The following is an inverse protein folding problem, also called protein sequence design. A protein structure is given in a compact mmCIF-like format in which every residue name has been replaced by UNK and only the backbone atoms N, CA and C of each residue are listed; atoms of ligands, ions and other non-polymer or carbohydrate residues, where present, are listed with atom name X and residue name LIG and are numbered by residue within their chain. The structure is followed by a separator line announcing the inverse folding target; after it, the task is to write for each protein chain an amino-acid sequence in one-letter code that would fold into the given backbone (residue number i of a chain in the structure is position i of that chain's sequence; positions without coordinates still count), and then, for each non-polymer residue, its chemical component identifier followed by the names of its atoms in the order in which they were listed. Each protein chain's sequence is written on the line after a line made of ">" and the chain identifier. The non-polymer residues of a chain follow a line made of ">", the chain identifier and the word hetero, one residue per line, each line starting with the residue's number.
data_IF_306636514686
#
_entry.id   IF_306636514686
#
_cell.length_a   1.000
_cell.length_b   1.000
_cell.length_c   1.000
_cell.angle_alpha   90.00
_cell.angle_beta   90.00
_cell.angle_gamma   90.00
#
_symmetry.space_group_name_H-M   'P 1'
#
loop_
_entity.id
_entity.type
_entity.pdbx_description
1 polymer ?
#
# COMPACT_ATOMS: atom_id res chain seq x y z
N UNK A 1 -5.98 -23.80 -21.01
CA UNK A 1 -7.84 -24.25 -20.86
C UNK A 1 -7.34 -23.99 -19.42
N UNK A 2 -7.79 -22.83 -18.23
CA UNK A 2 -8.14 -23.07 -16.96
C UNK A 2 -9.56 -24.22 -16.54
N UNK A 3 -9.39 -24.71 -15.63
CA UNK A 3 -10.81 -24.79 -15.59
C UNK A 3 -11.88 -24.27 -14.38
N UNK A 4 -10.48 -22.74 -13.80
CA UNK A 4 -11.69 -22.32 -12.69
C UNK A 4 -12.39 -21.34 -13.98
N UNK A 5 -13.59 -20.60 -13.79
CA UNK A 5 -14.21 -19.86 -14.48
C UNK A 5 -13.97 -18.20 -14.39
N UNK A 6 -13.12 -18.06 -13.03
CA UNK A 6 -12.68 -16.32 -13.19
C UNK A 6 -11.67 -15.90 -14.06
N UNK A 7 -10.25 -17.39 -14.00
CA UNK A 7 -9.26 -16.80 -15.31
C UNK A 7 -9.87 -17.30 -16.20
N UNK A 8 -10.81 -18.26 -16.98
CA UNK A 8 -11.32 -17.92 -18.14
C UNK A 8 -11.88 -16.84 -18.48
N UNK A 9 -12.70 -16.12 -17.97
CA UNK A 9 -13.38 -14.64 -18.35
C UNK A 9 -12.37 -14.07 -17.97
N UNK A 10 -11.42 -13.99 -17.35
CA UNK A 10 -10.32 -12.64 -17.81
C UNK A 10 -9.24 -12.66 -18.71
N UNK A 11 -8.85 -14.07 -19.26
CA UNK A 11 -8.16 -14.64 -19.90
C UNK A 11 -9.34 -13.91 -21.33
N UNK A 12 -10.28 -14.37 -21.84
CA UNK A 12 -11.36 -14.20 -22.86
C UNK A 12 -11.26 -12.55 -22.69
N UNK A 13 -11.37 -11.43 -21.37
CA UNK A 13 -11.55 -10.32 -20.92
C UNK A 13 -10.18 -10.06 -21.99
N UNK A 14 -9.01 -10.14 -21.40
CA UNK A 14 -7.49 -9.57 -21.90
C UNK A 14 -7.38 -10.01 -23.59
N UNK A 15 -8.08 -10.95 -23.98
CA UNK A 15 -7.77 -11.65 -25.75
C UNK A 15 -8.76 -10.43 -26.73
N UNK A 16 -10.06 -10.01 -25.72
CA UNK A 16 -10.92 -8.87 -26.31
C UNK A 16 -10.05 -7.74 -26.79
N UNK A 17 -9.61 -7.09 -25.23
CA UNK A 17 -8.75 -5.70 -24.89
C UNK A 17 -7.27 -5.65 -26.06
N UNK A 18 -6.81 -6.84 -26.67
CA UNK A 18 -5.87 -7.03 -27.33
C UNK A 18 -5.87 -6.46 -28.75
N UNK A 19 -7.12 -6.05 -29.31
CA UNK A 19 -7.59 -5.47 -30.85
C UNK A 19 -6.94 -4.05 -30.70
N UNK A 20 -6.95 -3.81 -29.50
CA UNK A 20 -6.99 -2.36 -28.76
C UNK A 20 -5.49 -1.90 -28.52
N UNK A 21 -4.56 -2.95 -28.35
CA UNK A 21 -3.04 -2.97 -27.96
C UNK A 21 -3.18 -2.31 -26.03
N UNK A 22 -4.35 -2.46 -25.57
CA UNK A 22 -4.54 -2.03 -24.47
C UNK A 22 -3.97 -3.13 -23.01
N UNK A 23 -4.27 -4.37 -23.17
CA UNK A 23 -4.00 -5.78 -22.39
C UNK A 23 -2.67 -6.47 -22.90
N UNK A 24 -1.76 -6.44 -23.62
CA UNK A 24 -0.54 -7.41 -24.14
C UNK A 24 0.43 -6.41 -23.99
N UNK A 25 1.71 -6.12 -23.73
CA UNK A 25 3.08 -5.22 -23.59
C UNK A 25 3.83 -6.73 -24.23
N UNK A 26 4.65 -6.28 -25.27
CA UNK A 26 5.94 -6.92 -25.84
C UNK A 26 6.73 -6.66 -24.86
N UNK A 27 7.38 -6.03 -23.66
CA UNK A 27 8.70 -5.92 -22.97
C UNK A 27 8.13 -5.34 -21.61
N UNK A 28 9.10 -5.94 -20.53
CA UNK A 28 8.30 -5.81 -18.78
C UNK A 28 8.31 -4.00 -18.62
N UNK A 29 9.85 -3.05 -19.23
CA UNK A 29 9.82 -2.25 -19.20
C UNK A 29 8.16 -1.50 -19.35
N UNK A 30 7.77 -1.89 -21.14
CA UNK A 30 6.33 -1.32 -21.24
C UNK A 30 5.49 -0.95 -20.36
N UNK A 31 5.17 -2.29 -19.92
CA UNK A 31 4.51 -2.69 -18.57
C UNK A 31 3.81 -1.83 -17.43
N UNK A 32 5.32 -1.61 -16.97
CA UNK A 32 5.82 -0.83 -15.69
C UNK A 32 5.50 0.41 -15.97
N UNK A 33 6.13 1.30 -17.54
CA UNK A 33 5.86 2.59 -17.50
C UNK A 33 4.26 2.70 -17.45
N UNK A 34 3.28 1.73 -17.75
CA UNK A 34 2.13 2.12 -18.31
C UNK A 34 1.38 2.14 -16.82
N UNK A 35 1.77 0.67 -15.81
CA UNK A 35 1.43 0.87 -14.71
C UNK A 35 1.30 2.50 -14.12
N UNK A 36 2.21 2.83 -14.14
CA UNK A 36 2.57 3.69 -13.69
C UNK A 36 1.72 5.24 -14.14
N UNK A 37 1.48 5.15 -15.09
CA UNK A 37 0.54 5.96 -15.94
C UNK A 37 -0.75 5.91 -15.13
N UNK A 38 -1.03 4.60 -14.44
CA UNK A 38 -2.49 4.36 -14.49
C UNK A 38 -3.65 4.08 -15.13
N UNK A 39 -4.93 3.13 -14.56
CA UNK A 39 -5.66 2.70 -15.33
C UNK A 39 -4.91 1.37 -15.64
N UNK A 40 -4.23 0.82 -15.33
CA UNK A 40 -3.36 -0.72 -16.01
C UNK A 40 -3.23 -1.08 -14.95
N UNK A 41 -3.27 -2.33 -14.72
CA UNK A 41 -2.43 -3.73 -14.02
C UNK A 41 -2.01 -4.39 -14.64
N UNK A 42 -0.84 -4.49 -14.15
CA UNK A 42 0.18 -5.12 -15.24
C UNK A 42 0.70 -7.24 -14.05
N UNK A 43 0.21 -8.29 -14.80
CA UNK A 43 0.65 -9.20 -14.13
C UNK A 43 1.34 -10.08 -14.99
N UNK A 44 2.48 -10.35 -13.58
CA UNK A 44 3.63 -10.86 -13.95
C UNK A 44 4.51 -11.68 -12.41
N UNK A 45 5.51 -12.47 -12.77
CA UNK A 45 6.14 -13.58 -11.99
C UNK A 45 5.77 -12.87 -10.56
N UNK A 46 5.67 -13.33 -9.17
CA UNK A 46 6.28 -12.72 -7.99
C UNK A 46 7.58 -12.55 -7.72
N UNK A 47 8.66 -13.22 -8.23
CA UNK A 47 9.95 -12.93 -8.03
C UNK A 47 10.53 -11.69 -8.70
N UNK A 48 10.06 -11.42 -9.98
CA UNK A 48 10.29 -9.97 -10.51
C UNK A 48 9.15 -8.79 -10.28
N UNK A 49 8.33 -9.15 -9.61
CA UNK A 49 7.31 -8.13 -9.23
C UNK A 49 8.22 -7.24 -8.08
N UNK A 50 8.35 -8.45 -6.51
CA UNK A 50 9.49 -8.21 -5.98
C UNK A 50 10.44 -7.28 -6.19
N UNK A 51 11.38 -7.54 -7.17
CA UNK A 51 12.39 -7.03 -7.54
C UNK A 51 11.85 -5.65 -8.34
N UNK A 52 10.65 -5.41 -9.08
CA UNK A 52 10.42 -4.14 -9.72
C UNK A 52 10.27 -3.35 -7.96
N UNK A 53 9.31 -3.77 -7.42
CA UNK A 53 8.61 -2.68 -6.31
C UNK A 53 9.56 -2.40 -5.38
N UNK A 54 11.33 -3.09 -4.99
CA UNK A 54 12.04 -2.62 -4.19
C UNK A 54 13.01 -1.51 -4.93
N UNK A 55 12.17 -0.99 -5.89
CA UNK A 55 13.35 -0.10 -6.92
C UNK A 55 12.32 0.90 -7.05
N UNK A 56 11.44 1.01 -7.25
CA UNK A 56 10.35 1.62 -7.89
C UNK A 56 9.00 1.60 -6.41
N UNK A 57 9.07 2.77 -5.62
CA UNK A 57 8.14 2.84 -4.70
C UNK A 57 6.72 3.11 -5.04
N UNK A 58 6.19 4.02 -6.04
CA UNK A 58 5.31 3.65 -6.58
C UNK A 58 4.71 2.55 -6.89
N UNK A 59 4.89 1.63 -7.60
CA UNK A 59 4.55 0.30 -7.34
C UNK A 59 3.90 -0.02 -5.92
N UNK A 60 2.78 -1.13 -6.57
CA UNK A 60 2.38 -1.73 -5.23
C UNK A 60 1.51 -2.88 -6.02
N UNK A 61 1.92 -4.20 -5.07
CA UNK A 61 1.32 -5.68 -5.43
C UNK A 61 -0.02 -5.71 -4.76
N UNK A 62 -1.07 -6.26 -5.49
CA UNK A 62 -2.10 -6.08 -5.36
C UNK A 62 -2.75 -7.82 -5.54
N UNK A 63 -3.20 -8.28 -3.91
CA UNK A 63 -3.61 -9.50 -4.10
C UNK A 63 -1.81 -10.77 -3.95
N UNK A 64 -2.76 -11.89 -3.65
CA UNK A 64 -1.80 -13.18 -3.34
C UNK A 64 -1.01 -13.45 -4.47
N UNK A 65 0.00 -14.82 -4.54
CA UNK A 65 0.47 -14.97 -5.44
C UNK A 65 -0.70 -16.28 -6.10
N UNK A 66 -0.77 -16.25 -7.48
CA UNK A 66 -0.86 -17.17 -8.15
C UNK A 66 -0.32 -18.33 -8.36
N UNK A 67 -0.30 -19.49 -7.12
CA UNK A 67 0.73 -20.74 -7.76
C UNK A 67 -0.25 -22.02 -8.62
N UNK A 68 0.62 -22.04 -9.97
CA UNK A 68 0.75 -23.17 -11.32
C UNK A 68 0.80 -24.25 -10.06
N UNK A 69 -0.12 -25.38 -10.39
CA UNK A 69 0.01 -26.34 -9.84
C UNK A 69 1.61 -27.11 -9.95
N UNK A 70 2.50 -27.51 -9.22
CA UNK A 70 3.72 -28.03 -9.67
C UNK A 70 3.48 -29.45 -9.80
N UNK A 71 4.06 -29.79 -11.39
CA UNK A 71 4.25 -30.89 -12.04
C UNK A 71 4.59 -32.11 -10.68
N UNK A 72 4.09 -33.42 -11.49
CA UNK A 72 4.32 -34.52 -10.45
C UNK A 72 5.72 -35.13 -10.91
N UNK A 73 7.04 -35.17 -10.30
CA UNK A 73 7.92 -35.95 -11.06
C UNK A 73 8.91 -36.66 -9.85
N UNK A 74 9.11 -38.07 -10.44
CA UNK A 74 9.94 -38.83 -9.34
C UNK A 74 11.11 -38.39 -9.00
N UNK A 75 11.62 -37.29 -9.18
CA UNK A 75 12.72 -36.68 -8.14
C UNK A 75 12.15 -35.42 -7.28
N UNK A 76 10.97 -35.48 -6.94
CA UNK A 76 10.30 -34.01 -6.40
C UNK A 76 10.37 -34.62 -5.03
N UNK A 77 10.68 -35.48 -4.56
CA UNK A 77 10.81 -35.94 -3.07
C UNK A 77 12.14 -35.00 -2.54
N UNK A 78 13.16 -35.95 -3.37
CA UNK A 78 14.75 -35.79 -3.17
C UNK A 78 15.00 -34.40 -3.37
N UNK A 79 14.93 -33.58 -4.54
CA UNK A 79 14.47 -32.26 -4.05
C UNK A 79 14.30 -31.59 -3.59
N UNK A 80 12.35 -31.61 -3.13
CA UNK A 80 12.52 -31.00 -1.79
C UNK A 80 12.49 -31.02 -0.29
N UNK A 81 13.34 -32.64 0.27
CA UNK A 81 13.61 -32.66 0.93
C UNK A 81 15.10 -31.79 0.81
N UNK A 82 16.10 -31.36 -0.18
CA UNK A 82 17.04 -30.27 -0.50
C UNK A 82 16.24 -29.05 0.14
N UNK A 83 15.88 -28.73 -0.58
CA UNK A 83 14.92 -27.23 -0.86
C UNK A 83 14.47 -27.06 1.03
N UNK A 84 13.78 -28.01 1.02
CA UNK A 84 13.90 -27.78 2.82
C UNK A 84 14.66 -27.29 3.82
N UNK A 85 15.39 -28.00 4.18
CA UNK A 85 16.97 -28.12 4.40
C UNK A 85 17.08 -26.52 3.93
N UNK A 86 17.43 -26.05 2.61
CA UNK A 86 18.07 -24.88 2.22
C UNK A 86 17.36 -23.64 2.84
N UNK A 87 15.97 -24.17 3.20
CA UNK A 87 14.71 -22.98 3.93
C UNK A 87 15.19 -23.05 5.26
N UNK A 88 15.38 -24.11 5.78
CA UNK A 88 15.46 -24.03 6.76
C UNK A 88 16.84 -23.72 7.41
N UNK A 89 17.91 -23.24 6.64
CA UNK A 89 18.94 -22.79 7.29
C UNK A 89 19.18 -21.49 6.73
N UNK A 90 17.76 -21.00 5.91
CA UNK A 90 17.76 -19.40 5.52
C UNK A 90 18.43 -18.65 4.63
N UNK A 91 19.17 -19.84 4.25
CA UNK A 91 19.88 -19.33 2.52
C UNK A 91 19.10 -18.94 1.46
N UNK A 92 18.00 -19.29 0.95
CA UNK A 92 17.22 -18.89 0.18
C UNK A 92 16.84 -17.36 0.50
N UNK A 93 16.25 -17.48 1.57
CA UNK A 93 15.97 -15.79 1.89
C UNK A 93 17.23 -15.31 2.07
N UNK A 94 18.47 -15.12 2.37
CA UNK A 94 19.70 -14.59 2.30
C UNK A 94 19.92 -14.27 0.93
N UNK A 95 19.76 -15.23 -0.38
CA UNK A 95 20.69 -14.91 -1.55
C UNK A 95 19.09 -13.84 -2.07
N UNK A 96 18.08 -14.38 -1.64
CA UNK A 96 16.70 -13.14 -2.57
C UNK A 96 17.04 -11.67 -2.08
N UNK A 97 17.15 -11.73 -0.69
CA UNK A 97 17.37 -10.13 0.29
C UNK A 97 19.06 -9.69 -0.79
N UNK A 98 19.57 -10.35 -1.04
CA UNK A 98 21.05 -10.33 -1.57
C UNK A 98 20.78 -9.53 -3.30
N UNK A 99 20.20 -10.40 -3.81
CA UNK A 99 20.23 -10.56 -5.47
C UNK A 99 18.57 -9.90 -5.51
N UNK A 100 17.68 -9.59 -4.96
CA UNK A 100 16.15 -9.19 -5.39
C UNK A 100 15.90 -7.86 -4.94
N UNK A 101 16.21 -7.78 -3.36
CA UNK A 101 15.87 -6.21 -2.92
C UNK A 101 17.07 -5.62 -2.70
N UNK A 102 18.51 -6.19 -2.44
CA UNK A 102 19.49 -4.90 -2.40
C UNK A 102 19.90 -5.01 -4.04
N UNK A 103 20.53 -5.74 -4.31
CA UNK A 103 21.39 -5.71 -5.51
C UNK A 103 21.31 -4.62 -6.55
N UNK A 104 22.35 -3.98 -6.86
CA UNK A 104 22.23 -2.67 -7.95
C UNK A 104 21.34 -1.25 -7.45
N UNK A 105 21.15 -1.44 -6.04
CA UNK A 105 20.65 -0.76 -5.48
C UNK A 105 20.97 0.45 -4.91
N UNK A 106 21.05 1.90 -5.56
CA UNK A 106 21.62 3.44 -4.99
C UNK A 106 20.69 3.95 -3.86
N UNK A 107 20.44 3.18 -2.47
CA UNK A 107 19.47 3.72 -1.79
C UNK A 107 18.60 2.30 -0.98
N UNK A 108 18.50 2.98 0.13
CA UNK A 108 17.79 1.38 0.85
C UNK A 108 16.43 1.50 0.53
N UNK A 109 15.95 -0.51 0.12
CA UNK A 109 15.16 -0.65 -0.59
C UNK A 109 13.80 -0.11 -0.13
N UNK A 110 12.39 0.04 -0.85
CA UNK A 110 11.43 1.05 -0.63
C UNK A 110 10.66 -0.29 0.43
N UNK A 111 10.60 -1.78 0.66
CA UNK A 111 10.30 -1.79 1.70
C UNK A 111 10.93 -1.93 3.34
N UNK A 112 11.88 -0.68 3.20
CA UNK A 112 13.00 -0.13 4.20
C UNK A 112 12.60 1.46 4.81
N UNK A 113 12.20 2.11 3.54
CA UNK A 113 12.00 3.21 3.18
C UNK A 113 10.90 3.45 4.01
N UNK A 114 9.80 3.22 3.38
CA UNK A 114 8.26 3.15 4.72
C UNK A 114 8.37 3.18 5.92
N UNK A 115 9.64 2.11 6.49
CA UNK A 115 10.09 2.38 7.85
C UNK A 115 10.55 3.70 8.71
N UNK A 116 11.41 4.20 7.54
CA UNK A 116 11.76 5.67 7.86
C UNK A 116 11.42 6.75 7.86
N UNK A 117 10.13 6.93 6.40
CA UNK A 117 9.58 8.15 6.06
C UNK A 117 8.33 8.31 6.95
N UNK A 118 7.63 7.12 8.06
CA UNK A 118 6.88 7.83 8.68
C UNK A 118 7.13 6.72 10.13
N UNK A 119 7.68 7.29 11.10
CA UNK A 119 7.43 7.05 12.88
C UNK A 119 6.31 6.37 12.95
N UNK A 120 6.28 4.76 12.77
CA UNK A 120 5.19 3.74 13.02
C UNK A 120 5.06 4.07 14.73
N UNK A 121 4.11 4.97 15.44
CA UNK A 121 3.80 5.14 16.41
C UNK A 121 3.73 6.84 17.30
N UNK A 122 4.19 7.25 16.14
CA UNK A 122 4.14 9.04 16.65
C UNK A 122 2.69 9.46 15.98
N UNK A 123 1.25 9.36 16.48
CA UNK A 123 0.37 9.42 16.05
C UNK A 123 0.07 11.22 15.86
N UNK A 124 0.35 11.44 14.27
CA UNK A 124 0.97 12.75 13.93
C UNK A 124 -0.41 14.07 14.56
N UNK A 125 0.14 15.16 14.89
CA UNK A 125 -0.60 16.20 15.19
C UNK A 125 -1.89 16.63 14.42
N UNK A 126 -1.42 16.11 13.04
CA UNK A 126 -2.58 16.72 12.27
C UNK A 126 -4.03 15.40 12.38
N UNK A 127 -4.08 14.21 13.33
CA UNK A 127 -4.33 13.76 13.47
C UNK A 127 -5.66 14.05 14.88
N UNK A 128 -4.71 14.75 15.49
CA UNK A 128 -5.36 15.53 16.37
C UNK A 128 -5.59 16.92 16.63
N UNK A 129 -5.64 17.08 15.28
CA UNK A 129 -5.99 18.55 15.08
C UNK A 129 -7.48 19.06 15.35
N UNK A 130 -8.22 18.04 15.14
CA UNK A 130 -9.58 18.40 15.68
C UNK A 130 -9.87 18.70 16.81
N UNK A 131 -9.25 17.95 18.16
CA UNK A 131 -9.21 18.41 19.41
C UNK A 131 -9.06 19.45 19.49
N UNK A 132 -7.98 20.01 18.84
CA UNK A 132 -7.68 21.68 18.96
C UNK A 132 -8.92 22.31 18.81
N UNK A 133 -9.17 21.94 18.05
CA UNK A 133 -10.18 23.09 16.95
C UNK A 133 -11.33 23.36 17.89
N UNK A 134 -11.87 21.97 18.33
CA UNK A 134 -13.19 21.83 19.09
C UNK A 134 -12.67 22.55 20.60
N UNK A 135 -11.82 22.73 20.87
CA UNK A 135 -11.19 23.52 22.21
C UNK A 135 -11.62 24.80 22.09
N UNK A 136 -10.42 25.04 21.23
CA UNK A 136 -11.14 26.90 20.51
C UNK A 136 -12.23 27.43 20.77
N UNK A 137 -13.40 26.70 19.26
CA UNK A 137 -14.20 27.10 19.15
C UNK A 137 -15.18 27.20 21.05
N UNK A 138 -14.82 26.14 21.62
CA UNK A 138 -15.58 25.89 23.08
C UNK A 138 -15.59 27.49 23.83
N UNK A 139 -14.08 27.64 23.86
CA UNK A 139 -13.35 28.84 24.91
C UNK A 139 -14.39 30.60 24.02
N UNK A 140 -14.33 30.23 22.75
CA UNK A 140 -15.26 31.11 22.25
C UNK A 140 -16.80 31.48 22.38
N UNK A 141 -17.18 30.19 22.56
CA UNK A 141 -18.40 30.32 22.63
C UNK A 141 -18.92 30.58 24.12
N UNK A 142 -17.89 30.35 25.24
CA UNK A 142 -18.17 30.72 26.91
C UNK A 142 -17.71 31.74 27.03
N UNK A 143 -16.96 32.24 26.08
CA UNK A 143 -16.39 34.17 26.52
C UNK A 143 -18.14 34.61 25.82
N UNK A 144 -18.17 34.51 24.77
CA UNK A 144 -19.34 35.32 24.52
C UNK A 144 -20.48 35.33 25.17
N UNK A 145 -21.00 34.02 25.83
CA UNK A 145 -22.03 33.70 26.81
C UNK A 145 -21.88 34.77 28.00
N UNK A 146 -20.41 34.47 28.70
CA UNK A 146 -20.34 35.31 29.54
C UNK A 146 -20.52 37.10 29.09
N UNK A 147 -20.09 37.59 28.27
CA UNK A 147 -20.63 38.87 27.42
C UNK A 147 -21.77 38.96 27.70
N UNK A 148 -22.72 38.12 27.12
CA UNK A 148 -24.28 38.07 27.24
C UNK A 148 -24.85 38.26 28.76
N UNK A 149 -24.30 37.29 29.37
CA UNK A 149 -24.90 37.36 30.76
C UNK A 149 -24.30 38.56 31.47
N UNK A 150 -23.22 39.04 31.20
CA UNK A 150 -23.13 40.66 31.67
C UNK A 150 -24.10 41.78 31.53
N UNK A 151 -24.16 41.90 30.57
CA UNK A 151 -24.55 42.85 29.52
C UNK A 151 -26.24 42.88 30.03
N UNK A 152 -26.92 41.72 30.24
CA UNK A 152 -28.09 41.33 30.75
C UNK A 152 -28.58 41.67 32.07
N UNK A 153 -27.29 41.28 33.10
CA UNK A 153 -27.48 41.69 34.26
C UNK A 153 -27.06 43.19 34.20
N UNK A 154 -26.16 43.74 33.88
CA UNK A 154 -25.48 45.22 34.04
C UNK A 154 -27.24 45.88 33.13
N UNK A 155 -27.65 45.84 32.69
CA UNK A 155 -29.07 46.57 32.15
C UNK A 155 -29.67 45.85 32.95
N UNK A 156 -30.27 44.86 33.76
CA UNK A 156 -31.24 44.41 34.38
C UNK A 156 -30.70 45.29 35.82
N UNK A 157 -29.71 45.61 36.51
CA UNK A 157 -29.13 46.09 37.76
C UNK A 157 -29.72 47.49 37.39
N UNK A 158 -29.14 48.39 35.92
CA UNK A 158 -29.56 49.79 36.02
C UNK A 158 -31.46 49.53 35.70
N UNK A 159 -31.92 48.66 35.36
CA UNK A 159 -33.41 49.29 35.65
C UNK A 159 -33.67 48.95 36.87
N UNK A 160 -33.39 48.32 37.75
CA UNK A 160 -34.12 48.23 38.89
C UNK A 160 -33.44 49.04 40.47
N UNK A 161 -32.42 50.15 39.63
CA UNK A 161 -32.11 51.39 40.69
C UNK A 161 -32.47 52.51 40.11
N UNK A 162 -34.06 52.69 39.57
CA UNK A 162 -34.49 53.58 39.07
C UNK A 162 -35.94 53.36 39.50
#
# INVERSE_FOLDING_TARGET
>A
NSKITVYRRMWDSMVSWSAKNESFVGKTSEGISRVREGGYAYILESTFNQYYRERDCELTQIGGIFNPAATRSQYRRALSEVILKLHKEQFIEDLSDAWIKRFNLTGPPCSEVHTGSTPDGTLDVASFGGVFVSMLVGLGVAVLLCFIELMWRSATLAMRTQ
#
